data_IF_822190083709
#
_entry.id   IF_822190083709
#
_cell.length_a   1.000
_cell.length_b   1.000
_cell.length_c   1.000
_cell.angle_alpha   90.00
_cell.angle_beta   90.00
_cell.angle_gamma   90.00
#
_symmetry.space_group_name_H-M   'P 1'
#
loop_
_entity.id
_entity.type
_entity.pdbx_description
1 polymer ?
#
# COMPACT_ATOMS: atom_id res chain seq x y z
N UNK A 1 -8.92 -4.65 29.15
CA UNK A 1 -9.01 -5.61 27.51
C UNK A 1 -10.11 -4.61 26.86
N UNK A 2 -10.10 -4.54 25.67
CA UNK A 2 -11.23 -4.04 24.79
C UNK A 2 -12.64 -4.64 24.89
N UNK A 3 -13.23 -4.08 25.76
CA UNK A 3 -14.85 -4.65 26.24
C UNK A 3 -15.54 -5.09 25.04
N UNK A 4 -15.47 -4.04 23.68
CA UNK A 4 -15.97 -4.45 22.69
C UNK A 4 -15.87 -5.39 21.89
N UNK A 5 -14.95 -6.19 22.20
CA UNK A 5 -14.88 -7.74 21.41
C UNK A 5 -15.31 -8.67 22.60
N UNK A 6 -15.34 -8.62 23.82
CA UNK A 6 -15.99 -9.71 24.58
C UNK A 6 -17.93 -9.06 24.40
N UNK A 7 -18.08 -7.97 24.54
CA UNK A 7 -19.33 -7.70 23.97
C UNK A 7 -20.07 -8.44 22.66
N UNK A 8 -18.79 -8.68 21.55
CA UNK A 8 -19.00 -9.06 20.28
C UNK A 8 -19.21 -10.53 20.13
N UNK A 9 -18.22 -10.96 21.07
CA UNK A 9 -17.64 -12.37 21.26
C UNK A 9 -19.48 -13.17 22.30
N UNK A 10 -19.15 -12.17 23.47
CA UNK A 10 -21.01 -12.67 24.12
C UNK A 10 -21.75 -12.46 23.42
N UNK A 11 -22.44 -12.04 22.45
CA UNK A 11 -23.55 -11.69 21.80
C UNK A 11 -23.46 -13.05 21.14
N UNK A 12 -22.08 -13.31 19.71
CA UNK A 12 -22.39 -14.21 19.15
C UNK A 12 -22.58 -15.56 19.26
N UNK A 13 -21.51 -15.76 20.66
CA UNK A 13 -21.54 -17.16 21.29
C UNK A 13 -22.61 -17.63 21.74
N UNK A 14 -23.40 -16.96 23.13
CA UNK A 14 -24.60 -17.05 23.73
C UNK A 14 -25.73 -16.54 23.18
N UNK A 15 -25.90 -15.18 22.20
CA UNK A 15 -27.28 -15.22 21.69
C UNK A 15 -27.31 -15.61 20.62
N UNK A 16 -26.38 -15.69 19.68
CA UNK A 16 -27.01 -16.01 18.66
C UNK A 16 -26.77 -17.60 18.23
N UNK A 17 -25.69 -18.23 18.96
CA UNK A 17 -25.69 -19.65 18.66
C UNK A 17 -26.14 -20.43 19.82
N UNK A 18 -26.38 -19.66 20.91
CA UNK A 18 -27.21 -20.48 22.14
C UNK A 18 -26.22 -21.33 22.73
N UNK A 19 -25.03 -21.36 22.94
CA UNK A 19 -24.06 -22.21 23.57
C UNK A 19 -24.01 -22.06 25.01
N UNK A 20 -23.80 -22.90 26.22
CA UNK A 20 -23.64 -22.76 27.24
C UNK A 20 -22.34 -22.03 27.72
N UNK A 21 -21.96 -21.15 28.73
CA UNK A 21 -21.32 -20.38 28.83
C UNK A 21 -20.37 -21.58 29.99
N UNK A 22 -20.92 -22.76 30.48
CA UNK A 22 -20.12 -23.36 31.08
C UNK A 22 -19.44 -24.85 30.44
N UNK A 23 -20.21 -24.63 29.31
CA UNK A 23 -19.48 -26.15 27.75
C UNK A 23 -18.30 -25.63 27.42
N UNK A 24 -17.55 -26.49 27.27
CA UNK A 24 -15.62 -26.22 26.68
C UNK A 24 -16.08 -25.47 25.29
N UNK A 25 -16.62 -26.07 24.32
CA UNK A 25 -17.35 -25.53 23.21
C UNK A 25 -17.71 -24.26 22.93
N UNK A 26 -18.58 -23.98 24.18
CA UNK A 26 -19.12 -22.22 23.91
C UNK A 26 -17.49 -21.35 24.20
N UNK A 27 -16.61 -22.04 25.36
CA UNK A 27 -15.46 -20.87 25.85
C UNK A 27 -14.82 -20.70 24.39
N UNK A 28 -14.42 -22.21 24.07
CA UNK A 28 -13.55 -21.81 22.63
C UNK A 28 -14.17 -20.90 21.32
N UNK A 29 -15.53 -21.02 21.31
CA UNK A 29 -16.09 -20.59 20.25
C UNK A 29 -16.20 -18.91 21.01
N UNK A 30 -16.16 -18.64 21.72
CA UNK A 30 -16.23 -16.97 22.27
C UNK A 30 -14.54 -16.69 22.31
N UNK A 31 -13.68 -17.37 22.72
CA UNK A 31 -12.23 -16.93 22.84
C UNK A 31 -12.28 -16.79 21.65
N UNK A 32 -12.55 -17.47 20.62
CA UNK A 32 -11.97 -17.71 19.15
C UNK A 32 -12.57 -16.08 18.54
N UNK A 33 -13.54 -15.74 18.90
CA UNK A 33 -14.58 -15.02 18.19
C UNK A 33 -13.75 -13.46 18.65
N UNK A 34 -13.61 -13.08 20.66
CA UNK A 34 -12.52 -11.96 20.34
C UNK A 34 -11.34 -11.76 20.04
N UNK A 35 -10.58 -13.10 19.52
CA UNK A 35 -9.60 -12.59 19.38
C UNK A 35 -9.16 -12.37 17.91
N UNK A 36 -10.10 -13.41 17.25
CA UNK A 36 -9.92 -12.62 15.71
C UNK A 36 -10.78 -11.09 15.21
N UNK A 37 -11.69 -11.29 15.97
CA UNK A 37 -12.39 -9.89 15.89
C UNK A 37 -11.34 -8.29 16.34
N UNK A 38 -10.30 -9.02 17.57
CA UNK A 38 -9.48 -7.99 17.66
C UNK A 38 -7.83 -7.60 16.69
N UNK A 39 -7.49 -9.12 16.30
CA UNK A 39 -7.03 -9.04 15.53
C UNK A 39 -7.09 -8.17 14.41
N UNK A 40 -8.33 -8.80 13.48
CA UNK A 40 -8.56 -7.66 12.33
C UNK A 40 -8.47 -6.12 12.46
N UNK A 41 -9.38 -5.64 13.78
CA UNK A 41 -9.47 -4.34 14.03
C UNK A 41 -8.03 -4.11 14.27
N UNK A 42 -7.24 -4.37 15.16
CA UNK A 42 -5.31 -4.04 14.97
C UNK A 42 -5.06 -3.72 13.53
N UNK A 43 -5.14 -5.02 12.78
CA UNK A 43 -4.50 -5.34 11.09
C UNK A 43 -5.09 -3.91 10.24
N UNK A 44 -6.53 -3.96 10.23
CA UNK A 44 -7.26 -2.19 9.85
C UNK A 44 -6.51 -1.30 10.43
N UNK A 45 -6.80 -1.20 11.49
CA UNK A 45 -6.11 0.70 12.29
C UNK A 45 -4.92 0.48 11.58
N UNK A 46 -3.82 -0.59 11.82
CA UNK A 46 -2.60 -0.37 11.39
C UNK A 46 -2.25 -0.17 10.28
N UNK A 47 -2.79 -0.78 8.78
CA UNK A 47 -2.99 -0.57 8.00
C UNK A 47 -3.44 1.02 7.45
N UNK A 48 -4.65 1.35 8.26
CA UNK A 48 -5.46 2.42 7.78
C UNK A 48 -4.38 3.63 8.22
N UNK A 49 -3.67 3.82 9.34
CA UNK A 49 -2.69 4.23 9.98
C UNK A 49 -1.39 4.95 9.14
N UNK A 50 -0.96 3.61 8.57
CA UNK A 50 0.29 3.84 7.49
C UNK A 50 -0.07 4.49 6.18
N UNK A 51 -1.06 3.70 5.53
CA UNK A 51 -2.15 4.65 4.55
C UNK A 51 -2.38 6.26 4.78
N UNK A 52 -2.63 6.36 6.03
CA UNK A 52 -3.22 7.98 6.34
C UNK A 52 -1.96 8.12 6.14
N UNK A 53 -0.77 8.63 7.20
CA UNK A 53 0.55 9.18 7.21
C UNK A 53 1.23 8.75 6.26
N UNK A 54 1.16 8.01 4.82
CA UNK A 54 1.56 7.63 3.45
C UNK A 54 1.26 8.99 2.76
N UNK A 55 -0.57 8.73 2.82
CA UNK A 55 -1.25 9.92 2.06
C UNK A 55 -0.77 11.10 2.45
N UNK A 56 -0.55 11.81 3.54
CA UNK A 56 -0.21 13.60 3.96
C UNK A 56 0.92 13.93 3.73
N UNK A 57 1.89 12.60 3.57
CA UNK A 57 3.58 12.98 3.17
C UNK A 57 3.80 12.76 1.52
N UNK A 58 2.67 12.86 0.77
CA UNK A 58 2.88 12.50 -0.62
C UNK A 58 2.45 14.54 -1.45
N UNK A 59 1.61 14.94 -1.06
CA UNK A 59 0.75 16.50 -1.45
C UNK A 59 2.24 16.99 -1.47
N UNK A 60 3.05 17.17 -0.60
CA UNK A 60 4.45 18.08 -0.43
C UNK A 60 5.27 17.62 -1.65
N UNK A 61 5.53 16.19 -2.33
CA UNK A 61 6.38 15.72 -3.21
C UNK A 61 5.82 16.00 -4.90
N UNK A 62 4.73 16.16 -5.08
CA UNK A 62 3.51 16.36 -6.58
C UNK A 62 4.11 18.08 -6.49
N UNK A 63 3.79 19.11 -5.24
CA UNK A 63 4.05 20.51 -5.60
C UNK A 63 5.37 20.77 -5.99
N UNK A 64 6.73 20.12 -5.48
CA UNK A 64 8.19 20.40 -5.85
C UNK A 64 8.25 20.01 -7.47
N UNK A 65 7.50 19.28 -8.08
CA UNK A 65 7.75 18.98 -9.69
C UNK A 65 7.01 19.55 -10.42
N UNK A 66 6.08 20.57 -10.26
CA UNK A 66 5.30 22.13 -10.90
C UNK A 66 6.62 23.09 -10.75
N UNK A 67 7.39 22.85 -10.08
CA UNK A 67 8.83 24.28 -10.10
C UNK A 67 9.49 24.29 -11.48
N UNK A 68 9.65 22.92 -12.05
CA UNK A 68 10.60 23.10 -13.17
C UNK A 68 9.84 23.33 -14.72
N UNK A 69 8.70 23.75 -14.84
CA UNK A 69 8.06 24.26 -15.93
C UNK A 69 8.51 23.47 -17.07
N UNK A 70 8.42 22.14 -16.90
CA UNK A 70 8.69 21.49 -17.78
C UNK A 70 7.56 20.04 -18.06
N UNK A 71 6.35 20.47 -19.08
CA UNK A 71 5.47 19.36 -19.31
C UNK A 71 5.73 18.23 -19.11
N UNK A 72 5.67 17.10 -17.99
CA UNK A 72 6.07 15.58 -18.20
C UNK A 72 5.07 15.29 -17.93
N UNK A 73 4.75 14.42 -19.34
CA UNK A 73 4.05 13.11 -19.03
C UNK A 73 4.50 12.17 -18.90
N UNK A 74 4.05 11.61 -16.75
CA UNK A 74 4.85 10.74 -16.47
C UNK A 74 3.38 9.41 -16.55
N UNK A 75 4.12 8.43 -17.38
CA UNK A 75 3.32 7.69 -16.96
C UNK A 75 4.01 6.38 -16.49
N UNK A 76 3.23 5.52 -15.68
CA UNK A 76 3.65 4.24 -14.75
C UNK A 76 3.33 3.18 -15.35
N UNK A 77 4.06 2.47 -15.71
CA UNK A 77 4.07 1.20 -16.88
C UNK A 77 4.42 -0.19 -15.63
N UNK A 78 2.84 -0.89 -15.19
CA UNK A 78 3.10 -2.17 -14.52
C UNK A 78 2.61 -3.04 -15.42
N UNK A 79 2.54 -3.20 -16.37
CA UNK A 79 2.66 -4.12 -17.34
C UNK A 79 3.79 -5.25 -17.56
N UNK A 80 3.91 -6.22 -17.19
CA UNK A 80 5.43 -6.85 -17.41
C UNK A 80 5.62 -7.09 -19.17
N UNK A 81 4.29 -7.79 -19.41
CA UNK A 81 4.81 -7.49 -21.20
C UNK A 81 5.41 -6.47 -22.02
N UNK A 82 4.90 -4.98 -21.52
CA UNK A 82 5.47 -3.74 -22.06
C UNK A 82 6.53 -3.91 -21.74
N UNK A 83 7.35 -4.01 -20.38
CA UNK A 83 8.70 -3.45 -19.39
C UNK A 83 9.60 -4.00 -19.99
N UNK A 84 9.06 -5.66 -20.69
CA UNK A 84 10.12 -6.71 -21.16
C UNK A 84 10.03 -6.20 -22.46
N UNK A 85 9.17 -6.34 -23.08
CA UNK A 85 9.33 -5.26 -24.72
C UNK A 85 9.59 -4.32 -24.96
N UNK A 86 10.21 -3.55 -24.21
CA UNK A 86 11.30 -2.49 -24.06
C UNK A 86 12.55 -2.73 -23.90
N UNK A 87 12.85 -4.07 -23.49
CA UNK A 87 13.93 -4.54 -22.78
C UNK A 87 14.60 -4.39 -21.62
N UNK A 88 13.76 -4.23 -20.94
CA UNK A 88 13.99 -3.81 -19.48
C UNK A 88 14.34 -4.72 -18.21
N UNK A 89 15.02 -5.32 -18.03
CA UNK A 89 15.49 -6.67 -17.26
C UNK A 89 15.49 -6.73 -16.06
N UNK A 90 15.61 -5.54 -14.97
CA UNK A 90 15.78 -5.03 -14.18
C UNK A 90 15.15 -3.20 -13.54
N UNK A 91 14.26 -3.95 -12.94
CA UNK A 91 13.37 -2.34 -12.20
C UNK A 91 14.41 -1.85 -11.53
N UNK A 92 14.27 -0.34 -11.10
CA UNK A 92 13.28 0.51 -11.65
C UNK A 92 13.89 0.74 -13.30
N UNK A 93 13.29 0.83 -14.66
CA UNK A 93 13.56 1.32 -15.68
C UNK A 93 12.99 2.62 -16.14
N UNK A 94 13.54 3.55 -16.76
CA UNK A 94 13.17 4.52 -17.33
C UNK A 94 12.98 4.94 -18.85
N UNK A 95 11.66 4.80 -19.63
CA UNK A 95 11.76 5.03 -20.88
C UNK A 95 11.45 6.65 -21.12
N UNK A 96 11.82 7.49 -22.47
CA UNK A 96 12.14 8.44 -22.37
C UNK A 96 11.80 8.69 -24.48
N UNK A 97 11.02 9.28 -24.81
CA UNK A 97 10.56 9.47 -25.86
C UNK A 97 10.24 7.81 -26.55
N UNK A 98 10.12 6.54 -26.42
CA UNK A 98 10.30 5.18 -26.36
C UNK A 98 11.58 4.46 -26.28
N UNK A 99 12.56 4.96 -25.98
CA UNK A 99 13.80 4.91 -25.97
C UNK A 99 14.60 5.00 -24.28
N UNK A 100 14.63 3.40 -23.98
CA UNK A 100 15.29 2.95 -22.48
C UNK A 100 16.33 4.07 -22.12
N UNK A 101 16.69 4.67 -21.24
CA UNK A 101 17.32 5.50 -20.80
C UNK A 101 18.22 4.90 -19.53
N UNK A 102 17.37 4.10 -18.98
CA UNK A 102 17.89 3.49 -17.95
C UNK A 102 17.14 2.25 -17.21
N UNK A 103 17.75 1.57 -16.72
CA UNK A 103 17.72 -0.17 -16.47
C UNK A 103 18.44 -0.54 -15.00
N UNK A 104 17.75 -0.78 -13.98
CA UNK A 104 18.10 -1.23 -12.79
C UNK A 104 18.39 -0.25 -11.71
N UNK A 105 17.95 -0.51 -10.55
CA UNK A 105 18.80 0.53 -9.65
C UNK A 105 18.23 2.01 -9.61
N UNK A 106 17.98 2.35 -8.58
CA UNK A 106 17.35 3.76 -8.68
C UNK A 106 17.96 4.76 -8.97
N UNK A 107 17.78 6.01 -10.42
CA UNK A 107 18.38 6.77 -10.38
C UNK A 107 18.90 7.81 -9.24
N UNK A 108 19.61 8.46 -9.59
CA UNK A 108 20.43 9.70 -8.97
C UNK A 108 19.64 10.62 -9.04
N UNK A 109 19.13 12.11 -8.63
CA UNK A 109 18.19 13.01 -9.02
C UNK A 109 19.56 13.91 -9.98
N UNK A 110 21.04 13.75 -10.05
CA UNK A 110 21.70 14.20 -11.03
C UNK A 110 21.16 13.91 -12.07
N UNK A 111 20.89 12.56 -12.75
CA UNK A 111 21.13 11.93 -13.78
C UNK A 111 19.51 12.06 -14.16
N UNK A 112 18.49 12.40 -13.41
CA UNK A 112 16.89 12.62 -13.86
C UNK A 112 16.97 13.87 -14.63
N UNK A 113 17.93 15.06 -13.89
CA UNK A 113 18.29 16.75 -14.31
C UNK A 113 18.59 16.31 -15.69
N UNK A 114 19.67 15.28 -16.48
CA UNK A 114 20.22 15.59 -17.15
C UNK A 114 19.37 15.01 -18.26
N UNK A 115 18.84 14.16 -17.92
CA UNK A 115 17.83 14.18 -19.15
C UNK A 115 15.93 15.00 -19.60
N UNK A 116 15.97 15.78 -18.64
CA UNK A 116 15.20 16.94 -18.83
C UNK A 116 15.71 18.00 -19.54
N UNK A 117 16.99 18.11 -19.09
CA UNK A 117 17.96 19.33 -20.21
C UNK A 117 17.88 18.76 -21.32
N UNK A 118 18.41 16.78 -21.91
CA UNK A 118 18.26 16.61 -22.98
C UNK A 118 16.95 16.12 -24.34
N UNK A 119 16.01 16.35 -23.12
CA UNK A 119 14.66 16.09 -24.21
C UNK A 119 14.09 17.79 -25.01
N UNK A 120 14.60 18.82 -24.42
CA UNK A 120 14.51 19.91 -25.29
C UNK A 120 15.12 20.43 -26.28
N UNK A 121 16.09 19.51 -27.01
CA UNK A 121 16.71 19.77 -28.47
C UNK A 121 16.26 19.21 -29.48
#
# INVERSE_FOLDING_TARGET
MFKIFTWLADWVTYSLLHLSAESRLGDAVHFFIEDVTKIFALLILTVFAIGFFRSLLTPERVRKADEMGVEIKLEKITNMAAILGYGVMSTPGVVLDEVVVHAGGMPSPDMVAQWLVKGNR
#
